data_IF_347538647792
#
_entry.id   IF_347538647792
#
_cell.length_a   1.000
_cell.length_b   1.000
_cell.length_c   1.000
_cell.angle_alpha   90.00
_cell.angle_beta   90.00
_cell.angle_gamma   90.00
#
_symmetry.space_group_name_H-M   'P 1'
#
loop_
_entity.id
_entity.type
_entity.pdbx_description
1 polymer ?
#
# COMPACT_ATOMS: atom_id res chain seq x y z
N UNK A 1 -50.28 -1.83 5.13
CA UNK A 1 -49.31 -2.66 5.68
C UNK A 1 -47.79 -2.21 5.04
N UNK A 2 -47.06 -1.43 5.59
CA UNK A 2 -46.01 -0.81 4.50
C UNK A 2 -45.01 -1.29 4.78
N UNK A 3 -44.31 -2.27 4.52
CA UNK A 3 -43.23 -3.10 4.53
C UNK A 3 -41.93 -2.25 4.43
N UNK A 4 -41.34 -1.95 5.73
CA UNK A 4 -39.78 -1.23 5.74
C UNK A 4 -38.86 -2.08 4.74
N UNK A 5 -37.47 -1.66 4.08
CA UNK A 5 -36.83 -2.52 3.74
C UNK A 5 -35.74 -2.63 4.67
N UNK A 6 -35.10 -3.92 5.05
CA UNK A 6 -34.58 -3.85 5.95
C UNK A 6 -33.17 -3.71 5.91
N UNK A 7 -32.44 -3.28 7.03
CA UNK A 7 -30.84 -3.21 6.43
C UNK A 7 -30.06 -4.14 6.03
N UNK A 8 -29.02 -4.06 4.92
CA UNK A 8 -28.19 -4.95 5.00
C UNK A 8 -27.64 -5.39 6.53
N UNK A 9 -27.35 -7.02 6.37
CA UNK A 9 -26.63 -7.30 7.74
C UNK A 9 -25.63 -7.02 8.05
N UNK A 10 -24.97 -7.21 9.18
CA UNK A 10 -23.15 -6.69 9.30
C UNK A 10 -22.16 -7.80 8.03
N UNK A 11 -21.16 -6.72 6.82
CA UNK A 11 -20.90 -7.82 6.42
C UNK A 11 -19.20 -7.84 7.14
N UNK A 12 -19.30 -9.51 6.94
CA UNK A 12 -17.63 -9.88 7.73
C UNK A 12 -16.64 -8.45 7.44
N UNK A 13 -15.57 -8.10 8.26
CA UNK A 13 -14.77 -6.77 8.58
C UNK A 13 -13.58 -7.60 7.60
N UNK A 14 -13.54 -8.99 7.20
CA UNK A 14 -12.59 -9.34 6.34
C UNK A 14 -13.44 -9.54 4.96
N UNK A 15 -14.35 -8.91 4.81
CA UNK A 15 -14.83 -9.25 3.23
C UNK A 15 -13.70 -9.15 1.94
N UNK A 16 -13.19 -10.09 1.16
CA UNK A 16 -12.31 -10.04 0.18
C UNK A 16 -12.75 -8.29 -0.65
N UNK A 17 -11.39 -7.73 -0.58
CA UNK A 17 -11.02 -6.48 -1.48
C UNK A 17 -11.91 -6.80 -3.06
N UNK A 18 -12.77 -5.63 -3.56
CA UNK A 18 -13.76 -6.11 -4.73
C UNK A 18 -12.40 -6.38 -5.72
N UNK A 19 -13.20 -6.41 -7.02
CA UNK A 19 -12.02 -6.68 -8.54
C UNK A 19 -11.09 -5.72 -8.74
N UNK A 20 -11.97 -4.56 -8.83
CA UNK A 20 -11.22 -3.54 -8.94
C UNK A 20 -10.46 -2.55 -8.37
N UNK A 21 -10.48 -2.77 -7.42
CA UNK A 21 -9.47 -2.22 -6.33
C UNK A 21 -8.08 -3.29 -6.11
N UNK A 22 -8.09 -4.41 -6.90
CA UNK A 22 -6.52 -5.62 -7.12
C UNK A 22 -5.84 -4.83 -7.82
N UNK A 23 -4.25 -4.97 -7.58
CA UNK A 23 -3.32 -4.65 -8.52
C UNK A 23 -2.27 -5.95 -8.58
N UNK A 24 -1.88 -5.87 -9.50
CA UNK A 24 -0.39 -7.23 -9.65
C UNK A 24 0.50 -6.86 -8.42
N UNK A 25 1.13 -8.06 -8.33
CA UNK A 25 2.10 -7.46 -7.91
C UNK A 25 3.38 -7.09 -8.18
N UNK A 26 3.73 -5.82 -7.71
CA UNK A 26 5.23 -5.37 -8.30
C UNK A 26 5.97 -6.83 -8.27
N UNK A 27 6.70 -6.44 -9.68
CA UNK A 27 7.96 -7.05 -10.12
C UNK A 27 9.01 -6.00 -11.31
N UNK A 28 9.83 -7.13 -11.83
CA UNK A 28 10.46 -7.07 -12.79
C UNK A 28 12.20 -6.06 -12.69
N UNK A 29 12.72 -5.67 -13.23
CA UNK A 29 14.46 -5.27 -13.29
C UNK A 29 14.02 -4.07 -12.86
N UNK A 30 13.70 -3.36 -13.23
CA UNK A 30 13.76 -1.74 -12.28
C UNK A 30 13.14 -1.44 -11.12
N UNK A 31 12.15 -2.33 -10.38
CA UNK A 31 11.71 -2.58 -9.25
C UNK A 31 13.00 -2.97 -8.81
N UNK A 32 13.39 -4.40 -8.75
CA UNK A 32 14.40 -4.94 -7.90
C UNK A 32 16.07 -4.31 -8.25
N UNK A 33 15.95 -3.07 -9.55
CA UNK A 33 17.13 -2.12 -9.27
C UNK A 33 16.70 -0.85 -8.09
N UNK A 34 15.51 -0.49 -7.84
CA UNK A 34 15.34 0.37 -7.21
C UNK A 34 15.43 0.13 -5.86
N UNK A 35 14.72 -1.34 -5.71
CA UNK A 35 15.02 -2.22 -4.43
C UNK A 35 16.48 -2.20 -3.79
N UNK A 36 16.96 -2.77 -5.01
CA UNK A 36 18.66 -2.77 -3.84
C UNK A 36 19.50 -1.88 -3.71
N UNK A 37 19.14 -0.45 -4.49
CA UNK A 37 19.40 0.78 -4.67
C UNK A 37 19.33 1.34 -3.01
N UNK A 38 18.00 1.14 -2.86
CA UNK A 38 17.67 1.72 -1.36
C UNK A 38 18.11 1.13 -0.28
N UNK A 39 18.07 -0.55 -0.23
CA UNK A 39 18.60 -1.25 0.77
C UNK A 39 20.09 -0.70 0.98
N UNK A 40 21.21 -0.60 -0.33
CA UNK A 40 22.15 -0.30 -0.62
C UNK A 40 22.80 1.07 0.18
N UNK A 41 21.50 2.30 -0.11
CA UNK A 41 21.75 3.38 0.34
C UNK A 41 21.28 3.54 1.74
N UNK A 42 20.96 2.60 2.24
CA UNK A 42 20.35 3.10 4.04
C UNK A 42 18.91 3.73 3.83
N UNK A 43 18.50 3.65 2.84
CA UNK A 43 17.30 4.31 2.32
C UNK A 43 15.81 3.95 2.82
N UNK A 44 14.95 4.43 3.28
CA UNK A 44 13.59 3.99 3.41
C UNK A 44 12.60 4.71 2.31
N UNK A 45 11.89 3.85 1.80
CA UNK A 45 10.09 4.47 1.11
C UNK A 45 9.15 4.35 1.73
N UNK A 46 8.07 5.45 1.43
CA UNK A 46 6.73 5.23 1.87
C UNK A 46 6.18 4.05 1.02
N UNK A 47 6.98 4.00 -0.54
CA UNK A 47 6.33 2.95 -0.63
C UNK A 47 6.37 1.56 -0.59
N UNK A 48 7.20 1.34 -0.29
CA UNK A 48 7.67 -0.66 0.82
C UNK A 48 6.94 0.05 2.09
N UNK A 49 7.62 0.85 2.91
CA UNK A 49 6.73 0.80 4.46
C UNK A 49 5.37 0.57 4.91
N UNK A 50 4.57 1.68 4.16
CA UNK A 50 3.12 1.93 3.93
C UNK A 50 2.35 0.90 2.81
N UNK A 51 2.95 -0.47 2.51
CA UNK A 51 2.59 -1.26 1.22
C UNK A 51 1.91 -0.85 0.24
N UNK A 52 2.39 0.34 -0.30
CA UNK A 52 1.95 0.85 -1.04
C UNK A 52 1.41 -0.06 -2.46
N UNK A 53 0.02 -0.42 -2.85
CA UNK A 53 -0.14 -0.92 -4.35
C UNK A 53 0.05 -0.68 -5.31
N UNK A 54 0.77 0.95 -5.63
CA UNK A 54 1.38 1.63 -6.97
C UNK A 54 2.85 1.45 -7.15
N UNK A 55 3.62 1.00 -6.02
CA UNK A 55 5.11 0.90 -5.62
C UNK A 55 5.83 0.34 -7.24
N UNK A 56 5.08 -0.55 -7.90
CA UNK A 56 5.83 -0.82 -9.30
C UNK A 56 5.37 -0.18 -10.25
N UNK A 57 4.44 0.44 -10.43
CA UNK A 57 4.05 1.43 -11.07
C UNK A 57 4.98 3.10 -10.97
N UNK A 58 4.80 3.51 -10.13
CA UNK A 58 6.00 4.40 -9.32
C UNK A 58 7.35 4.94 -9.56
N UNK A 59 7.94 3.39 -9.55
CA UNK A 59 9.16 3.30 -9.68
C UNK A 59 9.43 3.08 -11.05
N UNK A 60 8.64 2.37 -11.87
CA UNK A 60 8.85 1.80 -13.63
C UNK A 60 8.89 3.36 -13.86
N UNK A 61 7.98 4.86 -13.31
CA UNK A 61 8.13 5.88 -14.25
C UNK A 61 9.46 6.60 -13.07
N UNK A 62 10.18 5.70 -12.62
CA UNK A 62 11.34 6.61 -12.28
C UNK A 62 10.95 7.37 -10.74
N UNK A 63 9.62 7.72 -10.39
CA UNK A 63 9.31 7.69 -9.15
C UNK A 63 9.34 7.52 -7.74
N UNK A 64 10.17 7.90 -6.22
CA UNK A 64 9.79 7.01 -5.32
C UNK A 64 9.68 8.74 -4.19
N UNK A 65 9.23 8.11 -3.03
CA UNK A 65 8.84 9.15 -2.23
C UNK A 65 9.49 8.18 -0.74
N UNK A 66 10.83 8.76 -0.72
CA UNK A 66 11.82 8.58 0.32
C UNK A 66 11.65 9.17 1.73
N UNK A 67 11.34 7.90 2.91
CA UNK A 67 11.47 8.45 4.62
C UNK A 67 12.37 8.86 4.83
N UNK A 68 12.69 10.26 5.20
CA UNK A 68 14.34 10.73 6.08
C UNK A 68 14.64 10.79 7.21
N UNK A 69 13.83 10.39 8.08
CA UNK A 69 13.68 9.91 9.94
C UNK A 69 13.80 8.44 9.85
N UNK A 70 14.01 7.70 8.67
CA UNK A 70 13.91 5.96 9.02
C UNK A 70 12.27 5.78 8.65
N UNK A 71 12.55 4.91 9.28
CA UNK A 71 10.84 3.98 9.20
C UNK A 71 10.03 3.89 10.30
N UNK A 72 10.33 4.61 11.45
CA UNK A 72 9.81 4.34 12.68
C UNK A 72 9.18 6.10 12.78
N UNK A 73 8.00 5.85 12.86
CA UNK A 73 7.11 6.63 13.68
C UNK A 73 6.45 6.89 14.90
N UNK A 74 6.93 8.20 15.59
CA UNK A 74 6.34 7.89 17.04
C UNK A 74 5.10 8.33 17.35
N UNK A 75 4.30 8.38 16.45
CA UNK A 75 2.79 8.40 16.34
C UNK A 75 1.88 7.47 15.98
N UNK A 76 0.87 7.14 16.76
CA UNK A 76 0.22 5.78 15.84
C UNK A 76 -1.03 6.22 15.46
N UNK A 77 -1.10 6.56 14.34
CA UNK A 77 -2.33 6.47 13.23
C UNK A 77 -3.30 5.55 12.74
N UNK A 78 -4.57 5.05 13.14
CA UNK A 78 -4.83 3.46 12.88
C UNK A 78 -4.94 2.96 11.28
N UNK A 79 -4.45 4.10 10.66
CA UNK A 79 -4.36 3.63 8.88
C UNK A 79 -2.93 3.30 8.73
N UNK A 80 -2.12 4.16 9.01
CA UNK A 80 -0.79 3.77 9.34
C UNK A 80 -0.18 2.12 9.19
N UNK A 81 0.81 1.83 8.34
CA UNK A 81 0.85 0.37 8.77
C UNK A 81 2.01 -0.09 9.78
#
# INVERSE_FOLDING_TARGET
>A
MSSSPSAPGPTSRFAPKPAWLKVRAPGGPTYTHLKETFRALDLHTVCEEARCPNVGECWTEGTATVMLLGDVCTRACRFCA
#
